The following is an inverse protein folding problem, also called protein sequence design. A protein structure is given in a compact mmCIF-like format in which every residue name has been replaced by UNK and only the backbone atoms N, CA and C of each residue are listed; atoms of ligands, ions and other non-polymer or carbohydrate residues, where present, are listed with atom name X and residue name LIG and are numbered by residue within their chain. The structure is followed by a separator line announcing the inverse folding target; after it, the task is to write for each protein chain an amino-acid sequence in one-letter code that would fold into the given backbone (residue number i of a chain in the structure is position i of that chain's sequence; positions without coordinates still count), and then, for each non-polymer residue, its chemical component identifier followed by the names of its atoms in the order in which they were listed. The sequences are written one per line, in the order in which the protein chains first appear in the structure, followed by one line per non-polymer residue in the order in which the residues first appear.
data_IF_404672541038
#
_entry.id   IF_404672541038
#
_cell.length_a   1.000
_cell.length_b   1.000
_cell.length_c   1.000
_cell.angle_alpha   90.00
_cell.angle_beta   90.00
_cell.angle_gamma   90.00
#
_symmetry.space_group_name_H-M   'P 1'
#
loop_
_entity.id
_entity.type
_entity.pdbx_description
1 polymer ?
#
# COMPACT_ATOMS: atom_id res chain seq x y z
N UNK A 1 -37.49 44.19 -5.00
CA UNK A 1 -37.07 43.80 -6.10
C UNK A 1 -35.57 43.94 -6.50
N UNK A 2 -34.81 44.99 -6.43
CA UNK A 2 -33.26 45.07 -7.07
C UNK A 2 -32.40 44.57 -5.66
N UNK A 3 -32.60 45.24 -4.82
CA UNK A 3 -31.84 44.69 -3.43
C UNK A 3 -32.26 42.96 -3.64
N UNK A 4 -32.97 42.46 -3.64
CA UNK A 4 -33.28 40.90 -3.55
C UNK A 4 -32.78 39.86 -4.26
N UNK A 5 -32.43 40.54 -5.64
CA UNK A 5 -31.50 39.87 -6.71
C UNK A 5 -30.06 40.00 -6.57
N UNK A 6 -29.99 41.00 -6.22
CA UNK A 6 -28.08 41.27 -5.66
C UNK A 6 -27.60 39.99 -4.64
N UNK A 7 -28.30 40.05 -3.52
CA UNK A 7 -28.52 39.36 -2.68
C UNK A 7 -28.50 37.70 -2.91
N UNK A 8 -29.64 37.37 -3.78
CA UNK A 8 -29.71 36.10 -4.67
C UNK A 8 -28.01 35.51 -5.62
N UNK A 9 -27.80 36.44 -6.30
CA UNK A 9 -26.50 36.61 -7.13
C UNK A 9 -25.08 36.55 -6.28
N UNK A 10 -24.91 36.94 -4.65
CA UNK A 10 -23.98 36.94 -3.91
C UNK A 10 -23.99 35.51 -3.64
N UNK A 11 -25.12 34.64 -3.11
CA UNK A 11 -25.09 34.01 -2.70
C UNK A 11 -25.06 32.62 -3.18
N UNK A 12 -25.37 32.52 -4.79
CA UNK A 12 -24.48 31.98 -5.79
C UNK A 12 -23.28 31.91 -6.00
N UNK A 13 -22.56 32.53 -5.66
CA UNK A 13 -20.78 33.16 -5.55
C UNK A 13 -20.27 32.50 -4.19
N UNK A 14 -21.33 32.12 -3.20
CA UNK A 14 -20.33 31.17 -2.35
C UNK A 14 -21.12 29.80 -2.18
N UNK A 15 -21.80 29.53 -3.04
CA UNK A 15 -21.89 28.01 -3.27
C UNK A 15 -21.06 27.58 -3.92
N UNK A 16 -20.19 27.30 -3.38
CA UNK A 16 -18.82 25.86 -4.37
C UNK A 16 -19.21 25.06 -3.94
N UNK A 17 -20.19 24.44 -5.20
CA UNK A 17 -20.28 22.74 -5.13
C UNK A 17 -19.05 22.08 -4.59
N UNK A 18 -18.99 21.40 -4.20
CA UNK A 18 -17.32 20.84 -3.23
C UNK A 18 -17.49 19.87 -4.25
N UNK A 19 -17.27 20.14 -5.64
CA UNK A 19 -16.62 19.19 -6.96
C UNK A 19 -15.59 18.85 -6.44
N UNK A 20 -14.99 18.11 -5.21
CA UNK A 20 -14.22 17.20 -4.55
C UNK A 20 -14.05 16.01 -6.02
N UNK A 21 -12.96 15.57 -6.04
CA UNK A 21 -12.77 14.57 -7.01
C UNK A 21 -13.40 13.79 -7.10
N UNK A 22 -14.61 12.72 -7.00
CA UNK A 22 -15.33 11.99 -7.17
C UNK A 22 -14.35 10.44 -6.84
N UNK A 23 -12.89 10.33 -7.43
CA UNK A 23 -12.27 9.14 -7.26
C UNK A 23 -11.21 9.44 -6.27
N UNK A 24 -10.59 8.22 -5.12
CA UNK A 24 -9.53 8.35 -4.78
C UNK A 24 -8.22 7.44 -5.49
N UNK A 25 -7.37 7.85 -5.13
CA UNK A 25 -6.09 7.06 -5.21
C UNK A 25 -6.74 5.21 -5.01
N UNK A 26 -6.39 4.18 -5.27
CA UNK A 26 -6.75 3.04 -5.03
C UNK A 26 -5.67 2.65 -4.14
N UNK A 27 -6.03 1.87 -2.90
CA UNK A 27 -4.92 1.12 -2.10
C UNK A 27 -4.32 0.30 -2.70
N UNK A 28 -2.55 0.02 -3.04
CA UNK A 28 -2.25 -0.69 -3.27
C UNK A 28 -1.76 -1.95 -2.41
N UNK A 29 -1.67 -2.84 -2.40
CA UNK A 29 -1.58 -3.69 -1.81
C UNK A 29 0.25 -3.73 -1.71
N UNK A 30 0.66 -3.74 -0.17
CA UNK A 30 2.34 -3.78 0.20
C UNK A 30 3.29 -5.04 -0.37
N UNK A 31 4.20 -4.40 -1.01
CA UNK A 31 5.07 -5.53 -1.73
C UNK A 31 6.64 -5.19 -1.33
N UNK A 32 6.98 -6.41 -0.78
CA UNK A 32 8.24 -6.65 -0.53
C UNK A 32 9.88 -6.52 -0.85
N UNK A 33 10.61 -6.04 -1.50
CA UNK A 33 11.63 -6.23 -2.51
C UNK A 33 12.81 -6.11 -1.92
N UNK A 34 13.89 -7.33 -2.76
CA UNK A 34 14.89 -7.60 -2.04
C UNK A 34 15.89 -6.88 -2.28
N UNK A 35 17.54 -6.20 -2.12
CA UNK A 35 18.92 -5.74 -2.29
C UNK A 35 19.21 -7.19 -3.12
N UNK A 36 18.92 -8.28 -2.78
CA UNK A 36 19.62 -9.43 -3.51
C UNK A 36 18.28 -10.67 -4.08
N UNK A 37 18.62 -11.41 -4.93
CA UNK A 37 17.97 -12.84 -5.23
C UNK A 37 17.80 -13.83 -4.38
N UNK A 38 16.66 -14.10 -3.35
CA UNK A 38 16.31 -15.20 -2.90
C UNK A 38 15.06 -15.50 -3.22
N UNK A 39 14.53 -17.00 -2.88
CA UNK A 39 13.67 -17.98 -2.87
C UNK A 39 12.46 -17.68 -2.33
N UNK A 40 11.26 -16.48 -2.46
CA UNK A 40 10.04 -16.60 -2.12
C UNK A 40 9.18 -18.18 -2.12
N UNK A 41 8.94 -18.46 -1.03
CA UNK A 41 8.36 -20.38 -1.32
C UNK A 41 6.45 -19.72 -1.02
N UNK A 42 6.50 -18.84 -0.29
CA UNK A 42 4.86 -18.68 -0.63
C UNK A 42 4.60 -16.97 -0.04
N UNK A 43 3.60 -16.32 -0.74
CA UNK A 43 3.04 -14.82 -0.08
C UNK A 43 1.97 -15.34 0.51
N UNK A 44 1.44 -14.80 1.52
CA UNK A 44 0.21 -14.56 2.25
C UNK A 44 -0.71 -13.50 2.44
N UNK A 45 -1.65 -12.96 1.84
CA UNK A 45 -1.87 -11.30 2.33
C UNK A 45 -3.40 -11.84 2.51
N UNK A 46 -3.61 -11.71 3.91
CA UNK A 46 -4.86 -11.51 4.52
C UNK A 46 -5.42 -9.56 4.97
N UNK A 47 -6.01 -9.08 4.09
CA UNK A 47 -6.95 -7.95 4.35
C UNK A 47 -8.60 -7.96 4.85
N UNK A 48 -7.98 -7.33 6.09
CA UNK A 48 -9.43 -7.06 6.98
C UNK A 48 -9.71 -5.71 6.60
N UNK A 49 -11.34 -5.24 6.09
CA UNK A 49 -11.82 -4.43 5.80
C UNK A 49 -12.93 -3.60 6.79
N UNK A 50 -12.46 -2.31 7.56
CA UNK A 50 -13.07 -2.54 8.97
C UNK A 50 -13.79 -1.34 8.42
N UNK A 51 -14.99 -0.79 9.01
CA UNK A 51 -15.53 0.83 9.06
C UNK A 51 -14.98 1.80 9.79
N UNK A 52 -14.68 2.75 9.06
CA UNK A 52 -14.20 4.01 9.58
C UNK A 52 -15.31 4.82 10.27
N UNK A 53 -15.00 4.44 11.52
CA UNK A 53 -15.95 5.06 12.68
C UNK A 53 -15.66 6.86 12.86
N UNK A 54 -14.95 7.10 12.65
CA UNK A 54 -13.87 8.33 12.70
C UNK A 54 -14.56 9.33 11.68
N UNK A 55 -14.76 9.15 10.87
CA UNK A 55 -15.27 10.23 9.56
C UNK A 55 -17.12 9.61 9.66
N UNK A 56 -17.75 11.28 9.69
CA UNK A 56 -18.84 11.21 9.41
C UNK A 56 -19.71 10.41 8.24
N UNK A 57 -18.73 10.47 7.16
CA UNK A 57 -19.29 9.66 5.94
C UNK A 57 -19.23 8.07 5.64
N UNK A 58 -18.23 7.74 6.97
CA UNK A 58 -18.36 5.63 6.96
C UNK A 58 -17.44 5.19 6.28
N UNK A 59 -16.10 5.53 5.68
CA UNK A 59 -15.15 4.89 4.32
C UNK A 59 -14.85 3.84 5.45
N UNK A 60 -14.37 2.89 4.40
CA UNK A 60 -13.68 1.70 4.84
C UNK A 60 -12.13 1.98 5.15
N UNK A 61 -11.56 1.98 5.93
CA UNK A 61 -10.03 1.22 6.56
C UNK A 61 -9.69 -0.49 5.73
N UNK A 62 -8.49 -0.35 5.44
CA UNK A 62 -8.01 -1.70 4.81
C UNK A 62 -6.73 -1.97 5.75
N UNK A 63 -6.49 -2.91 6.72
CA UNK A 63 -5.61 -3.50 7.76
C UNK A 63 -5.12 -4.83 7.37
N UNK A 64 -4.41 -4.69 6.73
CA UNK A 64 -3.15 -5.59 5.88
C UNK A 64 -2.03 -6.33 6.92
N UNK A 65 -2.40 -7.95 6.65
CA UNK A 65 -1.09 -8.70 7.09
C UNK A 65 -0.68 -9.69 5.75
N UNK A 66 0.50 -9.63 5.90
CA UNK A 66 1.39 -10.26 5.03
C UNK A 66 2.67 -11.07 4.98
N UNK A 67 2.37 -12.52 4.83
CA UNK A 67 3.76 -12.98 5.34
C UNK A 67 3.96 -14.06 4.13
N UNK A 68 5.85 -13.36 4.07
CA UNK A 68 6.33 -14.24 3.27
C UNK A 68 6.91 -14.86 3.76
N UNK A 69 6.70 -16.34 3.06
CA UNK A 69 7.82 -17.36 3.51
C UNK A 69 9.28 -17.36 2.71
N UNK A 70 9.98 -17.30 3.68
CA UNK A 70 11.67 -16.84 2.16
C UNK A 70 12.46 -18.28 2.66
N UNK A 71 13.32 -18.92 2.05
CA UNK A 71 14.47 -20.16 1.65
C UNK A 71 15.59 -19.37 1.29
N UNK A 72 16.19 -19.42 2.68
CA UNK A 72 17.36 -18.73 3.03
C UNK A 72 18.38 -20.38 2.66
N UNK A 73 19.92 -20.25 1.19
CA UNK A 73 21.10 -21.46 1.50
C UNK A 73 21.91 -21.39 2.75
N UNK A 74 21.63 -20.19 3.03
CA UNK A 74 22.61 -19.77 4.24
C UNK A 74 22.33 -18.85 5.06
N UNK A 75 22.63 -18.48 6.19
CA UNK A 75 22.37 -17.16 6.75
C UNK A 75 23.04 -16.06 6.44
N UNK A 76 22.16 -14.70 6.36
CA UNK A 76 22.06 -13.56 6.36
C UNK A 76 21.60 -12.75 6.19
N UNK A 77 22.18 -11.44 6.33
CA UNK A 77 21.46 -10.15 6.42
C UNK A 77 20.78 -9.45 5.42
N UNK A 78 19.26 -9.39 5.12
CA UNK A 78 18.59 -9.21 4.41
C UNK A 78 18.17 -7.58 3.89
N UNK A 79 18.87 -6.19 3.20
CA UNK A 79 18.41 -5.74 2.77
C UNK A 79 17.14 -5.75 2.54
N UNK A 80 16.16 -5.33 2.85
CA UNK A 80 14.53 -5.40 2.13
C UNK A 80 14.23 -3.50 2.17
N UNK A 81 13.12 -3.55 0.85
CA UNK A 81 12.38 -2.03 1.09
C UNK A 81 10.90 -3.07 1.06
N UNK A 82 10.17 -2.38 1.97
CA UNK A 82 8.63 -2.43 1.91
C UNK A 82 7.58 -1.29 1.30
N UNK A 83 6.91 -1.58 0.08
CA UNK A 83 6.47 -0.63 -0.53
C UNK A 83 4.67 -0.76 -0.35
N UNK A 84 3.85 -0.17 -0.37
CA UNK A 84 2.96 0.16 -0.20
C UNK A 84 1.58 1.72 -0.56
N UNK A 85 0.69 1.66 -1.34
CA UNK A 85 0.24 3.34 -1.29
C UNK A 85 -1.04 3.40 -0.70
N UNK A 86 -1.05 4.30 -0.61
CA UNK A 86 -1.88 5.18 0.07
C UNK A 86 -1.86 4.51 2.10
N UNK A 87 -1.14 4.47 2.23
CA UNK A 87 -0.57 3.96 3.97
C UNK A 87 -0.92 4.64 4.62
N UNK A 88 -1.62 4.70 5.65
CA UNK A 88 -1.69 5.70 7.04
C UNK A 88 -0.59 5.05 8.03
N UNK A 89 -0.35 3.89 7.97
CA UNK A 89 0.94 3.52 8.81
C UNK A 89 1.00 2.22 8.70
N UNK A 90 2.60 2.31 9.40
CA UNK A 90 3.26 0.47 9.17
C UNK A 90 2.82 0.60 11.13
N UNK A 91 2.26 -1.10 11.14
CA UNK A 91 1.74 -1.07 12.22
C UNK A 91 2.71 -2.31 12.65
N UNK A 92 3.38 -3.05 12.36
CA UNK A 92 4.83 -4.00 12.81
C UNK A 92 4.80 -4.85 11.96
N UNK A 93 6.75 -5.22 11.74
CA UNK A 93 6.93 -5.96 11.18
C UNK A 93 7.89 -6.94 12.10
N UNK A 94 7.72 -8.33 11.75
CA UNK A 94 8.19 -9.29 12.33
C UNK A 94 9.13 -10.18 11.04
N UNK A 95 10.64 -10.45 11.94
CA UNK A 95 11.00 -11.17 11.32
C UNK A 95 11.78 -12.50 12.05
N UNK A 96 11.20 -14.32 11.74
CA UNK A 96 11.26 -15.27 12.54
C UNK A 96 10.80 -14.73 13.86
N UNK A 97 9.13 -14.33 13.88
CA UNK A 97 8.34 -14.01 15.02
C UNK A 97 9.61 -13.04 15.91
N UNK A 98 10.43 -12.38 15.83
CA UNK A 98 10.92 -11.22 16.05
C UNK A 98 10.51 -9.67 15.85
N UNK A 99 10.33 -9.20 16.75
CA UNK A 99 9.32 -8.02 16.04
C UNK A 99 10.69 -6.79 15.77
N UNK A 100 10.68 -5.98 14.73
CA UNK A 100 11.62 -4.71 14.19
C UNK A 100 10.99 -4.20 14.10
N UNK A 101 12.08 -3.13 13.37
CA UNK A 101 11.66 -1.85 13.16
C UNK A 101 11.51 -1.12 12.00
N UNK A 102 10.86 -1.04 11.13
CA UNK A 102 11.01 -0.24 9.91
C UNK A 102 11.17 1.34 9.98
N UNK A 103 12.38 1.17 9.21
CA UNK A 103 12.22 2.98 8.99
C UNK A 103 11.78 3.63 7.86
N UNK A 104 11.07 4.81 8.04
CA UNK A 104 10.28 5.60 6.62
C UNK A 104 11.68 5.61 5.86
N UNK A 105 11.54 5.74 4.54
CA UNK A 105 12.76 5.84 3.25
C UNK A 105 12.90 7.15 3.41
N UNK A 106 14.08 7.64 3.82
CA UNK A 106 14.25 8.72 3.71
C UNK A 106 15.39 9.38 2.31
N UNK A 107 16.34 8.21 2.24
CA UNK A 107 17.21 8.40 0.68
C UNK A 107 16.83 6.92 0.06
N UNK A 108 16.72 6.41 -1.19
CA UNK A 108 17.33 5.05 -2.09
C UNK A 108 18.04 5.36 -2.34
N UNK A 109 19.31 4.66 -1.08
CA UNK A 109 20.80 4.07 -1.42
C UNK A 109 20.93 3.23 -2.71
N UNK A 110 22.00 3.21 -3.23
CA UNK A 110 22.77 2.20 -4.28
C UNK A 110 22.45 1.05 -4.22
N UNK A 111 21.69 0.74 -3.05
CA UNK A 111 21.20 -0.93 -2.49
C UNK A 111 19.90 -1.09 -3.70
N UNK A 112 19.22 -0.20 -3.91
CA UNK A 112 17.61 -0.37 -4.36
C UNK A 112 17.57 0.90 -5.32
N UNK A 113 18.69 -0.11 -7.05
CA UNK A 113 18.23 0.69 -8.18
C UNK A 113 17.26 0.62 -8.78
N UNK A 114 16.21 0.26 -8.37
CA UNK A 114 14.71 0.45 -8.51
C UNK A 114 13.90 1.71 -8.31
N UNK A 115 14.39 1.92 -7.35
CA UNK A 115 14.13 3.32 -6.02
C UNK A 115 14.93 4.80 -6.52
N UNK A 116 14.26 5.42 -7.57
CA UNK A 116 14.94 6.99 -7.20
C UNK A 116 13.81 7.91 -6.32
N UNK A 117 14.30 8.86 -5.75
CA UNK A 117 14.39 10.07 -5.48
C UNK A 117 14.05 11.33 -6.32
N UNK A 118 12.81 11.57 -6.85
CA UNK A 118 12.62 12.69 -7.58
C UNK A 118 11.43 13.37 -7.65
N UNK A 119 11.95 14.64 -7.54
CA UNK A 119 10.85 15.76 -7.35
C UNK A 119 9.62 15.57 -5.79
N UNK A 120 10.54 15.24 -4.68
CA UNK A 120 9.78 15.11 -3.62
C UNK A 120 9.15 13.59 -3.45
N UNK A 121 8.80 12.65 -4.90
CA UNK A 121 8.19 11.39 -4.90
C UNK A 121 9.62 10.28 -5.19
N UNK A 122 9.32 9.10 -4.76
CA UNK A 122 9.11 7.85 -5.04
C UNK A 122 9.36 7.63 -5.94
N UNK A 123 10.40 7.22 -6.90
CA UNK A 123 9.73 6.61 -8.76
C UNK A 123 10.20 4.98 -8.44
N UNK A 124 9.42 4.91 -9.09
CA UNK A 124 9.73 2.99 -8.94
C UNK A 124 9.83 2.97 -10.85
N UNK A 125 10.88 1.87 -11.29
CA UNK A 125 11.12 1.24 -12.52
C UNK A 125 10.88 -0.13 -12.74
N UNK A 126 9.94 -0.80 -13.75
CA UNK A 126 9.51 -1.84 -13.57
C UNK A 126 9.82 -2.64 -14.36
N UNK A 127 10.72 -2.06 -15.62
CA UNK A 127 11.57 -2.52 -16.53
C UNK A 127 11.94 -1.49 -18.11
N UNK A 128 11.22 -0.61 -17.70
CA UNK A 128 11.39 0.06 -19.19
C UNK A 128 12.01 1.71 -18.43
N UNK A 129 12.06 2.66 -19.34
CA UNK A 129 12.42 3.92 -19.36
C UNK A 129 11.59 4.82 -18.42
N UNK A 130 10.30 3.95 -17.91
CA UNK A 130 9.11 4.36 -17.72
C UNK A 130 9.20 4.47 -15.40
N UNK A 131 8.85 5.73 -15.33
CA UNK A 131 8.65 5.43 -13.75
C UNK A 131 7.67 6.01 -13.11
N UNK A 132 7.42 5.25 -12.57
CA UNK A 132 6.11 5.61 -11.90
C UNK A 132 6.39 6.26 -10.30
N UNK A 133 5.80 7.06 -9.70
CA UNK A 133 5.66 8.18 -8.82
C UNK A 133 5.01 7.99 -7.62
N UNK A 134 5.35 7.02 -6.66
CA UNK A 134 4.52 6.56 -5.50
C UNK A 134 5.24 7.71 -3.91
N UNK A 135 4.16 7.89 -3.27
CA UNK A 135 4.12 8.68 -2.09
C UNK A 135 5.75 8.47 -1.13
N UNK A 136 5.86 9.61 -0.73
CA UNK A 136 7.47 9.48 0.16
C UNK A 136 6.71 8.23 1.52
N UNK A 137 5.56 9.20 2.12
CA UNK A 137 5.12 8.26 3.37
C UNK A 137 5.01 6.83 3.02
N UNK A 138 4.96 5.93 2.00
CA UNK A 138 4.58 4.26 1.59
C UNK A 138 5.78 3.88 1.16
N UNK A 139 6.52 3.94 1.85
CA UNK A 139 8.05 3.20 1.35
C UNK A 139 8.72 3.44 2.60
N UNK A 140 9.01 1.85 3.79
CA UNK A 140 9.75 1.73 4.89
C UNK A 140 10.91 0.47 4.25
N UNK A 141 11.97 0.73 4.70
CA UNK A 141 13.39 0.08 4.85
C UNK A 141 13.40 -0.71 6.21
N UNK A 142 13.87 -1.97 6.18
CA UNK A 142 14.84 -2.41 7.29
C UNK A 142 15.75 -3.63 6.55
N UNK A 143 16.26 -4.58 7.66
CA UNK A 143 16.96 -5.60 7.48
C UNK A 143 16.92 -6.90 8.50
N UNK A 144 16.07 -7.60 7.42
CA UNK A 144 15.69 -9.42 7.77
C UNK A 144 17.07 -9.77 7.65
N UNK A 145 17.20 -10.24 8.96
CA UNK A 145 18.39 -11.60 9.41
C UNK A 145 17.73 -12.74 9.42
N UNK A 146 18.05 -13.88 8.42
CA UNK A 146 18.04 -14.83 7.96
C UNK A 146 18.84 -16.08 8.55
N UNK A 147 18.02 -16.85 9.35
CA UNK A 147 18.98 -18.20 9.03
C UNK A 147 18.67 -19.20 7.78
N UNK A 148 20.08 -19.98 7.92
CA UNK A 148 19.83 -20.82 6.96
C UNK A 148 18.69 -22.23 6.94
N UNK A 149 17.75 -22.30 5.70
CA UNK A 149 16.78 -22.73 5.75
C UNK A 149 15.02 -22.12 5.53
N UNK A 150 14.22 -21.82 6.16
CA UNK A 150 12.90 -21.27 6.01
C UNK A 150 12.87 -20.13 7.25
N UNK A 151 12.15 -19.51 6.38
CA UNK A 151 12.11 -17.93 7.22
C UNK A 151 10.85 -17.45 6.94
N UNK A 152 10.28 -16.10 7.80
CA UNK A 152 9.53 -15.80 7.63
C UNK A 152 9.17 -14.30 8.06
N UNK A 153 8.99 -13.72 7.58
CA UNK A 153 8.87 -11.80 7.57
C UNK A 153 7.31 -11.98 7.54
N UNK A 154 6.62 -10.82 8.22
CA UNK A 154 5.04 -10.77 8.49
C UNK A 154 5.39 -8.95 8.56
N UNK A 155 4.51 -8.24 7.22
CA UNK A 155 4.37 -6.93 7.57
C UNK A 155 2.97 -6.53 7.61
N UNK A 156 2.94 -6.06 8.41
CA UNK A 156 1.49 -5.66 8.66
C UNK A 156 1.25 -4.13 9.09
N UNK A 157 -0.08 -3.22 7.88
CA UNK A 157 -0.09 -2.06 8.04
C UNK A 157 -1.25 -1.81 7.39
N UNK A 158 -1.16 -0.40 8.15
CA UNK A 158 -3.23 -0.05 7.47
C UNK A 158 -3.33 0.89 6.95
N UNK A 159 -4.15 0.97 5.66
CA UNK A 159 -4.42 2.03 4.51
C UNK A 159 -5.89 2.54 4.27
N UNK A 160 -5.93 3.75 3.30
CA UNK A 160 -7.41 4.09 3.13
C UNK A 160 -7.64 3.24 1.83
N UNK A 161 -8.85 2.57 1.54
CA UNK A 161 -9.43 2.37 0.57
C UNK A 161 -9.53 3.15 -0.51
N UNK A 162 -9.10 2.62 -1.52
CA UNK A 162 -9.41 3.92 -2.81
C UNK A 162 -10.83 3.98 -3.12
N UNK A 163 -11.78 4.69 -3.65
CA UNK A 163 -12.93 4.84 -3.82
C UNK A 163 -13.14 5.29 -4.99
N UNK A 164 -14.54 4.89 -6.02
CA UNK A 164 -15.34 5.55 -6.85
C UNK A 164 -16.85 5.89 -6.54
N UNK A 165 -17.04 7.27 -6.07
CA UNK A 165 -18.46 7.57 -6.04
C UNK A 165 -19.35 7.98 -7.35
N UNK A 166 -18.59 8.11 -8.89
CA UNK A 166 -19.57 8.26 -9.41
C UNK A 166 -20.79 7.47 -10.19
N UNK A 167 -20.94 6.18 -9.04
CA UNK A 167 -22.14 5.74 -9.01
C UNK A 167 -22.93 5.49 -7.89
N UNK A 168 -24.52 5.00 -8.09
CA UNK A 168 -24.90 5.10 -6.73
C UNK A 168 -24.77 4.56 -5.69
N UNK A 169 -23.76 3.46 -6.22
CA UNK A 169 -23.23 2.61 -4.97
C UNK A 169 -21.55 3.07 -4.77
N UNK A 170 -21.27 3.59 -3.68
CA UNK A 170 -19.34 2.90 -3.63
C UNK A 170 -18.97 1.96 -3.95
N UNK A 171 -18.05 2.07 -5.01
CA UNK A 171 -17.12 0.90 -5.39
C UNK A 171 -15.65 1.25 -4.80
N UNK A 172 -15.22 0.01 -4.14
CA UNK A 172 -14.11 0.05 -3.12
C UNK A 172 -13.14 -1.35 -3.89
N UNK A 173 -11.78 -0.42 -4.56
CA UNK A 173 -10.85 -1.26 -4.90
C UNK A 173 -9.65 -1.22 -4.47
N UNK A 174 -8.80 -2.53 -4.46
CA UNK A 174 -7.94 -3.39 -4.19
C UNK A 174 -6.83 -3.51 -5.73
N UNK A 175 -5.90 -2.98 -5.50
CA UNK A 175 -4.51 -3.49 -6.67
C UNK A 175 -3.61 -3.83 -6.16
N UNK A 176 -3.25 -5.13 -6.85
CA UNK A 176 -1.85 -5.78 -6.70
C UNK A 176 -1.31 -5.51 -7.52
N UNK A 177 0.05 -5.35 -6.90
CA UNK A 177 1.37 -4.94 -7.65
C UNK A 177 2.33 -6.08 -8.13
N UNK A 178 2.24 -6.80 -9.28
CA UNK A 178 3.10 -8.21 -9.04
C UNK A 178 4.40 -7.85 -9.49
N UNK A 179 5.03 -6.52 -10.15
CA UNK A 179 6.01 -6.25 -10.81
C UNK A 179 7.38 -6.27 -9.55
N UNK A 180 7.34 -6.67 -7.86
CA UNK A 180 8.79 -6.75 -6.99
C UNK A 180 8.50 -8.70 -6.84
N UNK A 181 8.02 -8.85 -7.58
CA UNK A 181 8.64 -10.83 -7.58
C UNK A 181 9.54 -10.45 -8.59
N UNK A 182 9.69 -10.16 -9.90
CA UNK A 182 11.03 -10.07 -10.79
C UNK A 182 12.09 -10.03 -9.99
N UNK A 183 12.77 -9.32 -8.63
CA UNK A 183 13.88 -8.92 -7.47
C UNK A 183 14.17 -10.46 -6.88
N UNK A 184 12.99 -10.94 -7.25
CA UNK A 184 13.30 -12.41 -6.42
C UNK A 184 13.04 -13.76 -7.33
N UNK A 185 14.47 -14.49 -6.62
CA UNK A 185 15.03 -15.52 -7.79
C UNK A 185 14.09 -16.39 -8.21
N UNK A 186 13.02 -16.13 -7.25
CA UNK A 186 11.82 -17.27 -7.53
C UNK A 186 10.45 -17.07 -6.53
N UNK A 187 9.21 -16.57 -6.86
CA UNK A 187 8.26 -16.65 -6.57
C UNK A 187 7.05 -17.38 -6.66
N UNK A 188 6.62 -18.19 -5.37
CA UNK A 188 5.66 -19.11 -5.10
C UNK A 188 3.94 -18.47 -5.40
N UNK A 189 3.33 -19.35 -5.10
CA UNK A 189 2.11 -18.98 -4.56
C UNK A 189 1.82 -18.01 -3.98
N UNK A 190 1.00 -16.74 -4.78
CA UNK A 190 -0.13 -15.97 -3.62
C UNK A 190 -1.43 -16.39 -3.43
N UNK A 191 -1.91 -16.46 -1.83
CA UNK A 191 -2.59 -16.76 -1.68
C UNK A 191 -3.43 -15.30 -0.71
N UNK A 192 -4.23 -14.72 -1.46
CA UNK A 192 -5.21 -13.55 -1.02
C UNK A 192 -6.70 -14.16 -0.02
N UNK A 193 -7.13 -13.58 0.61
CA UNK A 193 -7.65 -13.74 2.02
C UNK A 193 -8.27 -12.42 2.01
N UNK A 194 -10.02 -11.80 1.61
CA UNK A 194 -10.80 -10.59 1.74
C UNK A 194 -11.37 -11.22 2.69
N UNK A 195 -11.48 -10.25 4.05
CA UNK A 195 -12.28 -10.73 5.24
C UNK A 195 -13.17 -9.07 5.05
N UNK A 196 -14.79 -9.32 4.75
CA UNK A 196 -15.42 -8.34 4.88
C UNK A 196 -15.91 -7.61 6.10
N UNK A 197 -15.91 -6.85 6.14
CA UNK A 197 -17.60 -6.43 7.17
C UNK A 197 -18.69 -6.98 6.70
N UNK A 198 -19.52 -7.41 7.29
CA UNK A 198 -20.74 -8.12 7.28
C UNK A 198 -21.83 -7.02 6.21
N UNK A 199 -21.47 -5.95 5.81
CA UNK A 199 -22.32 -5.13 5.43
C UNK A 199 -21.98 -4.90 3.79
N UNK A 200 -20.97 -4.97 3.52
CA UNK A 200 -19.84 -5.66 2.37
C UNK A 200 -20.51 -6.60 1.57
N UNK A 201 -20.75 -6.46 0.10
CA UNK A 201 -20.96 -7.57 -0.58
C UNK A 201 -19.87 -7.46 -1.49
N UNK A 202 -19.36 -8.45 -2.48
CA UNK A 202 -18.38 -8.32 -3.41
C UNK A 202 -19.03 -9.11 -4.50
N UNK A 203 -18.80 -7.91 -5.41
CA UNK A 203 -18.95 -7.44 -6.91
C UNK A 203 -18.00 -8.82 -7.53
N UNK A 204 -18.46 -9.57 -8.27
CA UNK A 204 -17.92 -10.60 -9.08
C UNK A 204 -18.51 -10.11 -10.81
#
# INVERSE_FOLDING_TARGET
ILLTTVYLLLAVMTLFANMANPMSPHSITGQLVPAAKLKVTNERIDIHLLADTADYNSDYRSHFSIDYNIHAEEAIELPLVFLALNMDGLDRILVNQNEIEGKKMDQPGSKFRFLRLKDGYYEISYDSDEWKSISLNDAFHFTAKLHKGDNSIQVQYSAYMGYDRRDIRTRYQIDYLLFPSRYWSSFGPIELYLHLDGKMDVLT
#
